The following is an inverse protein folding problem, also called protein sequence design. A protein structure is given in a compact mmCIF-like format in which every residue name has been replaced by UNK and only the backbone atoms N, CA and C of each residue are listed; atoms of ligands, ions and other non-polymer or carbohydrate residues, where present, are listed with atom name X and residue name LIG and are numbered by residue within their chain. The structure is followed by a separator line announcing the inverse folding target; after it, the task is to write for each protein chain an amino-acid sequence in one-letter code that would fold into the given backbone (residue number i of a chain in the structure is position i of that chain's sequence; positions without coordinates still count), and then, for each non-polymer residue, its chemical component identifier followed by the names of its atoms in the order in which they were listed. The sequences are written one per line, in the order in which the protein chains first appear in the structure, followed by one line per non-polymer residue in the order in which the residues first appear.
data_IF_485766904032
#
_entry.id   IF_485766904032
#
_cell.length_a   1.000
_cell.length_b   1.000
_cell.length_c   1.000
_cell.angle_alpha   90.00
_cell.angle_beta   90.00
_cell.angle_gamma   90.00
#
_symmetry.space_group_name_H-M   'P 1'
#
loop_
_entity.id
_entity.type
_entity.pdbx_description
1 polymer ?
#
# COMPACT_ATOMS: atom_id res chain seq x y z
N UNK A 1 12.79 44.40 -15.22
CA UNK A 1 14.03 43.57 -14.86
C UNK A 1 13.21 43.09 -13.29
N UNK A 2 12.56 43.48 -12.95
CA UNK A 2 12.55 42.39 -10.95
C UNK A 2 11.45 41.39 -11.42
N UNK A 3 11.06 41.26 -12.50
CA UNK A 3 10.48 39.84 -13.07
C UNK A 3 11.31 38.35 -13.22
N UNK A 4 12.15 38.57 -14.20
CA UNK A 4 12.66 37.20 -14.48
C UNK A 4 13.95 36.64 -12.99
N UNK A 5 14.03 37.46 -12.25
CA UNK A 5 14.50 36.97 -10.99
C UNK A 5 13.89 35.70 -10.23
N UNK A 6 12.49 35.71 -10.69
CA UNK A 6 11.68 35.02 -9.23
C UNK A 6 11.30 33.77 -10.02
N UNK A 7 11.20 33.75 -11.44
CA UNK A 7 11.31 32.57 -11.84
C UNK A 7 12.32 31.29 -12.23
N UNK A 8 13.57 31.56 -12.05
CA UNK A 8 14.44 31.19 -11.60
C UNK A 8 15.07 30.36 -10.57
N UNK A 9 14.58 30.69 -9.25
CA UNK A 9 14.56 29.91 -8.33
C UNK A 9 13.09 28.99 -8.07
N UNK A 10 12.20 29.11 -9.18
CA UNK A 10 11.42 28.22 -9.30
C UNK A 10 11.86 26.55 -9.88
N UNK A 11 12.96 26.48 -10.72
CA UNK A 11 13.19 25.64 -11.84
C UNK A 11 14.57 25.02 -10.68
N UNK A 12 15.05 26.10 -10.34
CA UNK A 12 16.10 25.53 -9.11
C UNK A 12 15.41 24.24 -8.02
N UNK A 13 14.29 24.21 -7.68
CA UNK A 13 13.55 23.30 -6.94
C UNK A 13 12.77 22.69 -7.40
N UNK A 14 12.81 22.49 -8.83
CA UNK A 14 12.06 21.07 -9.34
C UNK A 14 12.89 20.17 -9.75
N UNK A 15 13.65 21.01 -10.08
CA UNK A 15 15.43 19.61 -10.69
C UNK A 15 15.76 19.03 -9.47
N UNK A 16 15.95 19.61 -7.81
CA UNK A 16 16.32 18.76 -6.65
C UNK A 16 15.52 18.28 -5.97
N UNK A 17 14.09 17.98 -6.81
CA UNK A 17 13.04 16.87 -6.48
C UNK A 17 13.21 15.76 -7.19
N UNK A 18 13.42 15.75 -8.63
CA UNK A 18 13.38 14.80 -9.53
C UNK A 18 15.00 13.51 -8.91
N UNK A 19 16.00 14.57 -8.76
CA UNK A 19 17.16 13.70 -8.11
C UNK A 19 16.90 13.30 -6.76
N UNK A 20 16.22 13.39 -5.81
CA UNK A 20 15.71 12.65 -5.04
C UNK A 20 14.82 11.81 -5.12
N UNK A 21 13.95 11.75 -5.59
CA UNK A 21 13.07 10.51 -6.05
C UNK A 21 14.04 9.27 -6.65
N UNK A 22 15.02 9.52 -7.43
CA UNK A 22 15.40 8.42 -8.23
C UNK A 22 16.50 7.68 -7.33
N UNK A 23 16.88 8.79 -6.17
CA UNK A 23 18.05 7.79 -5.47
C UNK A 23 17.38 7.02 -4.19
N UNK A 24 16.08 7.12 -3.89
CA UNK A 24 15.22 6.79 -3.18
C UNK A 24 14.46 5.18 -3.66
N UNK A 25 13.83 6.01 -4.99
CA UNK A 25 13.41 4.37 -5.64
C UNK A 25 14.43 3.73 -6.15
N UNK A 26 16.11 3.77 -6.07
CA UNK A 26 16.84 2.81 -6.43
C UNK A 26 17.62 1.91 -4.76
N UNK A 27 16.88 2.71 -3.81
CA UNK A 27 17.13 2.00 -2.53
C UNK A 27 16.33 1.10 -2.41
N UNK A 28 14.88 1.59 -2.33
CA UNK A 28 13.36 0.76 -2.60
C UNK A 28 13.21 -0.54 -2.99
N UNK A 29 13.38 -0.12 -4.59
CA UNK A 29 13.90 -1.86 -5.36
C UNK A 29 14.41 -2.75 -4.70
N UNK A 30 15.49 -2.16 -3.99
CA UNK A 30 16.90 -3.42 -3.36
C UNK A 30 16.04 -3.87 -2.71
N UNK A 31 15.03 -3.93 -1.77
CA UNK A 31 14.24 -4.37 -0.99
C UNK A 31 12.93 -5.04 -1.01
N UNK A 32 12.80 -4.83 -2.10
CA UNK A 32 11.52 -5.90 -3.00
C UNK A 32 11.32 -6.60 -3.80
N UNK A 33 12.81 -6.80 -4.53
CA UNK A 33 13.30 -8.01 -5.00
C UNK A 33 13.59 -9.41 -4.29
N UNK A 34 12.55 -10.50 -4.65
CA UNK A 34 12.31 -11.63 -4.01
C UNK A 34 14.28 -12.07 -4.31
N UNK A 35 14.99 -12.57 -3.60
CA UNK A 35 16.03 -13.24 -4.13
C UNK A 35 16.04 -14.51 -4.72
N UNK A 36 15.96 -14.16 -6.02
CA UNK A 36 16.37 -15.12 -7.01
C UNK A 36 17.72 -15.51 -6.54
N UNK A 37 17.72 -17.07 -6.50
CA UNK A 37 18.44 -17.86 -6.02
C UNK A 37 19.22 -17.96 -7.93
N UNK A 38 20.79 -17.08 -7.28
CA UNK A 38 22.16 -17.37 -8.24
C UNK A 38 22.05 -18.51 -8.30
N UNK A 39 21.66 -19.20 -8.93
CA UNK A 39 22.37 -21.13 -9.46
C UNK A 39 23.32 -20.16 -10.26
N UNK A 40 24.40 -20.06 -9.99
CA UNK A 40 25.72 -19.59 -11.60
C UNK A 40 25.84 -21.14 -11.54
N UNK A 41 25.66 -21.37 -12.71
CA UNK A 41 26.08 -22.11 -13.97
C UNK A 41 27.59 -22.60 -13.33
N UNK A 42 28.19 -23.25 -13.33
CA UNK A 42 29.87 -23.49 -13.03
C UNK A 42 30.28 -24.01 -14.05
N UNK A 43 29.81 -23.64 -15.11
CA UNK A 43 30.18 -24.80 -16.94
C UNK A 43 31.26 -23.51 -17.61
N UNK A 44 31.05 -21.97 -17.46
CA UNK A 44 31.58 -21.09 -18.50
C UNK A 44 32.88 -20.58 -17.83
N UNK A 45 33.34 -20.90 -16.57
CA UNK A 45 34.24 -20.11 -16.09
C UNK A 45 35.77 -20.84 -16.57
N UNK A 46 36.19 -21.84 -16.36
CA UNK A 46 36.73 -22.58 -17.05
C UNK A 46 37.20 -22.51 -18.44
N UNK A 47 36.95 -21.42 -19.56
CA UNK A 47 37.19 -21.91 -20.97
C UNK A 47 38.19 -19.90 -20.85
N UNK A 48 38.37 -19.33 -19.72
CA UNK A 48 38.74 -17.72 -19.71
C UNK A 48 39.90 -17.75 -19.28
N UNK A 49 40.55 -18.93 -18.96
CA UNK A 49 41.90 -19.22 -17.73
C UNK A 49 43.16 -19.48 -18.79
N UNK A 50 42.36 -19.63 -20.48
CA UNK A 50 44.06 -20.10 -21.32
C UNK A 50 44.18 -19.26 -22.44
N UNK A 51 44.16 -18.02 -22.33
CA UNK A 51 44.23 -17.42 -23.54
C UNK A 51 45.12 -15.35 -23.20
N UNK A 52 46.06 -15.61 -22.32
CA UNK A 52 46.76 -14.31 -21.55
C UNK A 52 47.81 -14.96 -21.32
N UNK A 53 48.83 -14.96 -22.34
CA UNK A 53 50.29 -15.47 -22.45
C UNK A 53 51.02 -14.99 -23.47
N UNK A 54 51.15 -13.90 -23.27
CA UNK A 54 52.26 -12.96 -24.27
C UNK A 54 52.12 -11.50 -23.98
N UNK A 55 53.70 -10.84 -23.66
CA UNK A 55 54.13 -9.41 -23.73
C UNK A 55 53.08 -8.50 -22.67
N UNK A 56 54.65 -8.34 -21.73
CA UNK A 56 55.71 -7.89 -21.34
C UNK A 56 56.79 -7.48 -20.29
N UNK A 57 57.63 -7.24 -20.49
CA UNK A 57 58.38 -7.50 -19.75
C UNK A 57 58.39 -5.46 -19.11
N UNK A 58 58.94 -5.30 -18.43
CA UNK A 58 59.21 -3.84 -17.85
C UNK A 58 60.02 -4.04 -16.45
N UNK A 59 61.36 -4.06 -16.02
CA UNK A 59 61.82 -3.84 -14.68
C UNK A 59 61.15 -2.75 -13.72
N UNK A 60 60.96 -3.67 -12.27
CA UNK A 60 61.05 -2.27 -11.30
C UNK A 60 61.94 -3.36 -10.22
N UNK A 61 62.75 -2.94 -9.84
CA UNK A 61 63.55 -3.19 -8.55
C UNK A 61 62.53 -2.48 -7.13
N UNK A 62 62.30 -3.27 -6.39
CA UNK A 62 61.79 -2.85 -5.02
C UNK A 62 61.91 -3.43 -4.11
N UNK A 63 62.92 -3.94 -3.24
CA UNK A 63 63.58 -4.15 -2.11
C UNK A 63 62.93 -4.70 -0.82
N UNK A 64 61.84 -5.38 -0.57
CA UNK A 64 61.86 -5.54 0.78
C UNK A 64 62.13 -6.48 1.67
N UNK A 65 62.67 -6.27 2.57
CA UNK A 65 63.64 -6.68 3.92
C UNK A 65 62.78 -7.66 4.67
N UNK A 66 63.42 -9.00 4.54
CA UNK A 66 63.03 -9.83 5.36
C UNK A 66 63.31 -9.61 7.01
N UNK A 67 62.73 -10.04 8.20
CA UNK A 67 62.75 -10.20 9.19
C UNK A 67 62.29 -11.24 9.94
N UNK A 68 62.96 -12.52 9.97
CA UNK A 68 62.56 -13.90 10.37
C UNK A 68 62.89 -13.32 12.12
N UNK A 69 62.01 -14.03 13.35
CA UNK A 69 62.06 -14.69 14.29
C UNK A 69 61.35 -16.01 14.51
N UNK A 70 61.40 -17.06 14.28
CA UNK A 70 62.16 -18.34 15.52
C UNK A 70 61.23 -18.44 16.13
N UNK A 71 60.60 -19.88 15.60
CA UNK A 71 60.09 -21.13 16.67
C UNK A 71 60.73 -20.84 18.60
N UNK A 72 60.16 -21.31 19.29
CA UNK A 72 60.38 -22.73 20.47
C UNK A 72 59.34 -23.24 20.46
N UNK A 73 59.09 -24.77 20.46
CA UNK A 73 58.40 -25.57 21.07
C UNK A 73 58.84 -26.32 22.70
N UNK A 74 57.34 -26.54 22.99
CA UNK A 74 57.71 -27.24 24.69
C UNK A 74 56.90 -28.35 24.63
N UNK A 75 56.38 -29.41 24.26
CA UNK A 75 56.32 -30.76 25.36
C UNK A 75 55.34 -30.57 26.17
N UNK A 76 54.16 -31.73 25.48
CA UNK A 76 54.01 -32.93 26.11
C UNK A 76 53.27 -33.15 27.12
N UNK A 77 52.20 -33.48 27.50
CA UNK A 77 51.96 -35.04 28.17
C UNK A 77 50.46 -35.56 27.30
N UNK A 78 50.19 -36.51 27.02
CA UNK A 78 49.19 -37.73 26.60
C UNK A 78 48.67 -37.78 27.80
N UNK A 79 47.12 -37.53 27.78
CA UNK A 79 46.24 -38.28 28.89
C UNK A 79 45.14 -39.22 28.42
N UNK A 80 45.57 -40.14 28.15
CA UNK A 80 44.73 -41.23 28.60
C UNK A 80 42.78 -41.57 27.85
N UNK A 81 42.57 -41.87 27.01
CA UNK A 81 41.28 -42.32 26.61
C UNK A 81 40.86 -43.52 27.65
N UNK A 82 40.14 -43.31 28.68
CA UNK A 82 39.73 -44.37 29.90
C UNK A 82 38.15 -44.95 29.20
N UNK A 83 38.49 -45.58 28.11
CA UNK A 83 36.82 -46.44 28.31
C UNK A 83 36.33 -46.89 29.69
N UNK A 84 35.24 -46.53 29.85
CA UNK A 84 34.70 -47.13 31.16
C UNK A 84 33.57 -48.36 30.16
N UNK A 85 33.56 -49.47 30.33
CA UNK A 85 32.71 -50.46 30.36
C UNK A 85 32.55 -50.70 31.97
N UNK A 86 30.90 -49.93 32.27
CA UNK A 86 30.02 -50.76 33.09
C UNK A 86 29.03 -51.50 32.70
N UNK A 87 29.66 -52.98 32.26
CA UNK A 87 28.09 -53.60 32.71
C UNK A 87 27.95 -54.19 34.18
N UNK A 88 26.04 -53.64 34.35
CA UNK A 88 26.16 -53.82 35.77
C UNK A 88 24.51 -54.86 35.36
N UNK A 89 24.50 -56.16 35.97
CA UNK A 89 23.66 -57.05 36.47
C UNK A 89 22.28 -56.31 36.62
N UNK A 90 21.22 -57.08 36.18
CA UNK A 90 20.00 -57.26 36.88
C UNK A 90 20.26 -57.97 38.40
N UNK A 91 19.40 -56.79 39.41
CA UNK A 91 19.13 -57.52 40.52
C UNK A 91 17.92 -56.96 40.58
N UNK A 92 16.59 -57.94 40.61
CA UNK A 92 15.63 -58.29 40.64
C UNK A 92 15.52 -57.94 42.40
N UNK A 93 14.92 -56.85 42.56
CA UNK A 93 14.74 -56.25 44.24
C UNK A 93 12.80 -55.78 43.78
N UNK A 94 11.80 -56.52 44.64
CA UNK A 94 10.60 -56.29 44.41
C UNK A 94 10.41 -54.68 45.41
N UNK A 95 9.81 -53.79 44.60
CA UNK A 95 8.81 -53.03 45.48
C UNK A 95 7.64 -52.94 45.72
N UNK A 96 7.05 -53.73 47.03
CA UNK A 96 6.24 -53.40 48.01
C UNK A 96 5.53 -51.40 47.63
N UNK A 97 4.16 -51.84 47.27
CA UNK A 97 3.84 -50.64 46.72
C UNK A 97 3.37 -49.89 48.14
N UNK A 98 2.97 -48.88 48.12
CA UNK A 98 2.09 -47.92 49.09
C UNK A 98 0.89 -47.97 49.54
N UNK A 99 0.24 -48.37 49.69
CA UNK A 99 -1.08 -47.91 49.66
C UNK A 99 -1.32 -47.22 50.73
N UNK A 100 -2.21 -46.35 50.13
CA UNK A 100 -2.47 -45.06 50.81
C UNK A 100 -3.09 -43.85 49.92
N UNK A 101 -4.24 -44.42 49.22
CA UNK A 101 -5.51 -43.71 48.51
C UNK A 101 -6.08 -42.85 49.34
N UNK A 102 -5.74 -41.44 48.51
CA UNK A 102 -6.51 -40.50 49.12
C UNK A 102 -8.06 -40.08 49.08
N UNK A 103 -8.93 -39.76 50.47
CA UNK A 103 -10.05 -39.59 50.33
C UNK A 103 -10.22 -38.85 49.25
N UNK A 104 -11.25 -39.20 48.64
CA UNK A 104 -11.99 -38.40 47.62
C UNK A 104 -13.08 -37.69 48.44
N UNK A 105 -12.57 -35.98 48.84
CA UNK A 105 -13.07 -34.98 49.59
C UNK A 105 -13.93 -34.67 48.15
N UNK A 106 -15.22 -34.25 48.52
CA UNK A 106 -16.82 -34.31 48.17
C UNK A 106 -16.72 -32.60 47.48
N UNK A 107 -17.03 -32.51 46.15
CA UNK A 107 -17.25 -31.44 45.23
C UNK A 107 -17.79 -30.22 46.02
N UNK A 108 -17.37 -29.57 46.66
CA UNK A 108 -17.21 -27.84 46.81
C UNK A 108 -17.75 -27.57 45.79
N UNK A 109 -19.07 -26.66 45.87
CA UNK A 109 -19.70 -26.29 44.78
C UNK A 109 -19.18 -24.59 44.99
N UNK A 110 -18.25 -24.24 43.77
CA UNK A 110 -17.13 -23.03 43.63
C UNK A 110 -18.61 -22.03 43.20
N UNK A 111 -19.24 -21.50 43.52
CA UNK A 111 -20.04 -20.01 43.10
C UNK A 111 -18.88 -19.58 42.23
N UNK A 112 -19.83 -19.41 41.24
CA UNK A 112 -19.54 -18.68 40.17
C UNK A 112 -19.16 -17.15 40.32
N UNK A 113 -18.31 -16.63 40.38
CA UNK A 113 -17.62 -15.29 40.74
C UNK A 113 -18.02 -15.12 39.31
N UNK A 114 -19.04 -14.10 39.13
CA UNK A 114 -19.05 -12.89 38.43
C UNK A 114 -18.17 -12.00 38.21
N UNK A 115 -17.06 -12.39 37.50
CA UNK A 115 -16.27 -11.59 37.29
C UNK A 115 -16.62 -10.43 36.40
N UNK A 116 -17.10 -8.89 37.12
CA UNK A 116 -17.01 -7.80 36.25
C UNK A 116 -16.32 -7.37 36.24
N UNK A 117 -16.56 -7.00 34.85
CA UNK A 117 -15.21 -7.42 33.70
C UNK A 117 -14.97 -5.67 33.77
N UNK A 118 -14.70 -4.51 34.74
CA UNK A 118 -14.24 -3.48 34.81
C UNK A 118 -13.32 -2.80 33.53
N UNK A 119 -14.59 -2.59 32.47
CA UNK A 119 -14.21 -1.59 31.22
C UNK A 119 -12.38 -0.66 32.15
N UNK A 120 -11.68 -0.49 31.26
CA UNK A 120 -11.10 0.52 31.42
C UNK A 120 -10.98 1.72 31.15
N UNK A 121 -11.43 2.85 32.44
CA UNK A 121 -12.07 4.30 31.80
C UNK A 121 -11.50 4.83 30.76
N UNK A 122 -10.17 4.42 30.06
CA UNK A 122 -9.61 5.05 29.18
C UNK A 122 -9.96 4.37 27.75
N UNK A 123 -10.74 3.26 27.61
CA UNK A 123 -11.83 2.42 26.48
C UNK A 123 -12.75 3.25 26.61
N UNK A 124 -13.44 3.88 27.75
CA UNK A 124 -14.81 3.92 27.63
C UNK A 124 -14.67 5.62 27.17
N UNK A 125 -13.73 6.14 27.21
CA UNK A 125 -13.27 7.70 26.43
C UNK A 125 -13.31 7.64 25.18
N UNK A 126 -12.33 6.86 24.39
CA UNK A 126 -12.51 6.61 23.24
C UNK A 126 -13.80 5.87 22.63
N UNK A 127 -14.41 4.97 23.18
CA UNK A 127 -15.80 4.90 22.36
C UNK A 127 -16.91 5.70 22.65
N UNK A 128 -16.75 6.48 23.74
CA UNK A 128 -17.46 7.85 23.65
C UNK A 128 -17.20 8.82 22.32
N UNK A 129 -15.88 9.41 22.15
CA UNK A 129 -15.77 9.96 21.06
C UNK A 129 -16.42 9.01 19.48
N UNK A 130 -16.24 7.94 19.42
CA UNK A 130 -16.38 7.38 18.72
C UNK A 130 -18.22 7.04 18.46
N UNK A 131 -18.69 7.41 19.44
CA UNK A 131 -19.72 7.39 19.28
C UNK A 131 -20.52 8.62 19.26
N UNK A 132 -20.03 10.28 19.59
CA UNK A 132 -20.29 11.21 19.28
C UNK A 132 -20.12 11.76 18.18
N UNK A 133 -18.91 10.94 16.99
CA UNK A 133 -18.48 11.73 15.97
C UNK A 133 -19.61 10.79 14.84
N UNK A 134 -20.29 9.39 15.48
CA UNK A 134 -21.35 8.76 14.33
C UNK A 134 -22.49 9.72 14.74
N UNK A 135 -23.06 10.00 15.54
CA UNK A 135 -23.65 10.75 15.57
C UNK A 135 -24.05 12.18 14.68
N UNK A 136 -22.55 12.51 14.65
CA UNK A 136 -22.15 14.34 13.65
C UNK A 136 -22.51 13.61 11.98
N UNK A 137 -22.23 12.03 11.91
CA UNK A 137 -22.01 11.88 10.58
C UNK A 137 -23.53 11.84 10.37
N UNK A 138 -24.28 11.19 11.00
CA UNK A 138 -25.75 10.56 10.97
C UNK A 138 -26.56 11.84 10.49
N UNK A 139 -26.25 13.32 11.48
CA UNK A 139 -26.88 14.67 11.22
C UNK A 139 -26.32 14.99 9.93
N UNK A 140 -25.06 14.77 9.54
CA UNK A 140 -24.87 15.50 8.04
C UNK A 140 -25.76 14.61 6.81
N UNK A 141 -25.64 13.27 6.91
CA UNK A 141 -26.53 12.80 6.09
C UNK A 141 -27.76 12.63 5.79
N UNK A 142 -28.32 13.22 6.68
CA UNK A 142 -30.34 13.57 7.55
C UNK A 142 -29.92 15.30 6.42
N UNK A 143 -29.07 15.54 7.00
CA UNK A 143 -29.53 17.09 5.96
C UNK A 143 -29.08 17.53 4.72
N UNK A 144 -28.02 16.27 4.13
CA UNK A 144 -28.05 15.81 2.60
C UNK A 144 -29.30 15.54 2.45
N UNK A 145 -29.56 14.71 2.75
CA UNK A 145 -31.00 13.76 2.22
C UNK A 145 -32.03 15.14 2.16
N UNK A 146 -32.39 15.81 3.27
CA UNK A 146 -33.19 17.18 2.98
C UNK A 146 -33.00 17.75 1.90
N UNK A 147 -31.73 18.09 1.26
CA UNK A 147 -31.01 19.32 0.97
C UNK A 147 -31.33 18.37 -1.10
N UNK A 148 -30.95 17.47 -0.85
CA UNK A 148 -31.80 16.50 -2.46
C UNK A 148 -33.01 16.35 -2.27
N UNK A 149 -33.82 16.45 -1.47
CA UNK A 149 -35.67 16.23 -1.72
C UNK A 149 -35.87 17.68 -2.03
N UNK A 150 -35.34 18.79 -1.51
CA UNK A 150 -35.37 20.42 -1.94
C UNK A 150 -35.58 20.73 -3.27
N UNK A 151 -34.24 19.84 -3.99
CA UNK A 151 -33.58 20.04 -5.57
C UNK A 151 -35.10 18.97 -6.61
N UNK A 152 -35.39 17.96 -5.84
CA UNK A 152 -35.99 17.29 -6.24
C UNK A 152 -37.36 17.95 -6.75
N UNK A 153 -37.75 18.43 -5.47
CA UNK A 153 -39.11 19.41 -5.64
C UNK A 153 -39.22 20.72 -6.77
N UNK A 154 -38.04 20.91 -6.50
CA UNK A 154 -37.77 22.26 -7.17
C UNK A 154 -37.84 22.06 -8.53
N UNK A 155 -37.35 20.67 -9.29
CA UNK A 155 -36.88 19.76 -10.58
C UNK A 155 -38.19 19.44 -11.31
N UNK A 156 -39.32 19.26 -10.07
CA UNK A 156 -40.66 18.34 -10.74
C UNK A 156 -41.39 19.93 -11.50
N UNK A 157 -41.61 21.09 -10.21
CA UNK A 157 -41.85 22.01 -10.46
C UNK A 157 -41.71 22.93 -12.33
N UNK A 158 -39.98 23.05 -12.07
CA UNK A 158 -39.88 23.39 -13.39
C UNK A 158 -40.11 22.21 -14.80
N UNK A 159 -40.44 20.94 -14.81
CA UNK A 159 -41.02 20.30 -15.07
C UNK A 159 -42.34 20.61 -16.06
N UNK A 160 -43.19 20.99 -14.45
CA UNK A 160 -44.64 21.14 -14.56
C UNK A 160 -45.12 22.52 -15.67
N UNK A 161 -43.83 23.76 -15.56
CA UNK A 161 -44.42 24.97 -15.77
C UNK A 161 -43.78 24.90 -17.91
N UNK A 162 -43.05 23.61 -18.21
CA UNK A 162 -42.69 23.44 -19.37
C UNK A 162 -43.71 22.79 -20.49
N UNK A 163 -45.07 21.91 -19.58
CA UNK A 163 -46.09 21.50 -20.19
C UNK A 163 -47.00 22.27 -20.52
N UNK A 164 -46.94 23.21 -20.06
CA UNK A 164 -48.16 23.98 -20.04
C UNK A 164 -47.75 25.30 -21.21
N UNK A 165 -46.54 25.35 -21.50
CA UNK A 165 -46.47 26.24 -22.86
C UNK A 165 -46.17 25.55 -24.31
N UNK A 166 -46.79 24.14 -24.38
CA UNK A 166 -46.08 23.52 -25.86
C UNK A 166 -47.81 23.31 -26.42
N UNK A 167 -48.50 23.75 -25.79
CA UNK A 167 -50.36 23.02 -25.66
C UNK A 167 -50.99 23.98 -27.24
N UNK A 168 -50.08 25.08 -28.02
CA UNK A 168 -50.79 26.25 -28.70
C UNK A 168 -50.96 26.55 -29.56
N UNK A 169 -49.98 25.66 -30.28
CA UNK A 169 -49.45 25.72 -32.15
C UNK A 169 -49.82 25.07 -33.33
N UNK A 170 -51.51 24.50 -33.31
CA UNK A 170 -51.93 23.28 -34.26
C UNK A 170 -53.59 23.95 -34.52
N UNK A 171 -53.43 25.00 -35.22
CA UNK A 171 -54.50 25.49 -36.02
C UNK A 171 -54.43 26.29 -36.80
N UNK A 172 -54.15 26.30 -37.81
CA UNK A 172 -54.42 26.77 -39.26
C UNK A 172 -53.82 26.23 -40.60
N UNK A 173 -54.37 25.75 -41.00
CA UNK A 173 -54.54 25.87 -42.85
C UNK A 173 -55.76 24.97 -43.23
N UNK A 174 -56.73 25.95 -44.16
CA UNK A 174 -57.56 25.25 -44.99
C UNK A 174 -58.73 26.74 -45.51
N UNK A 175 -58.33 27.33 -46.55
CA UNK A 175 -58.83 28.21 -47.63
C UNK A 175 -58.20 28.45 -49.03
N UNK A 176 -59.28 27.29 -49.93
CA UNK A 176 -58.56 27.90 -51.32
C UNK A 176 -60.06 26.90 -51.70
N UNK A 177 -60.51 28.27 -52.57
CA UNK A 177 -61.28 28.44 -54.16
C UNK A 177 -61.16 29.15 -54.50
N UNK A 178 -60.79 29.02 -55.53
CA UNK A 178 -60.52 29.36 -57.09
C UNK A 178 -60.82 30.63 -57.53
N UNK A 179 -60.24 31.51 -58.20
CA UNK A 179 -60.58 32.18 -59.50
C UNK A 179 -59.54 32.25 -60.60
N UNK A 180 -60.04 31.74 -61.82
CA UNK A 180 -59.72 31.77 -63.16
C UNK A 180 -59.47 33.16 -63.58
N UNK A 181 -58.61 34.01 -63.96
CA UNK A 181 -57.75 34.08 -65.50
C UNK A 181 -56.54 35.08 -65.62
N UNK A 182 -55.64 34.22 -65.99
CA UNK A 182 -54.49 34.81 -66.46
C UNK A 182 -52.91 33.92 -66.87
N UNK A 183 -53.65 33.01 -68.30
CA UNK A 183 -52.22 31.82 -67.84
C UNK A 183 -50.62 32.26 -68.59
N UNK A 184 -50.73 33.36 -69.30
CA UNK A 184 -49.18 33.16 -69.38
C UNK A 184 -48.49 34.11 -68.46
N UNK A 185 -48.95 35.36 -67.20
CA UNK A 185 -48.22 35.65 -66.72
C UNK A 185 -47.94 34.94 -65.37
N UNK A 186 -49.11 33.73 -64.82
CA UNK A 186 -48.69 33.12 -64.20
C UNK A 186 -47.86 32.06 -64.20
N UNK A 187 -47.18 31.49 -65.43
CA UNK A 187 -46.13 30.77 -65.59
C UNK A 187 -44.76 31.57 -65.31
N UNK A 188 -44.58 32.90 -65.85
CA UNK A 188 -43.73 33.23 -64.84
C UNK A 188 -42.99 34.23 -63.92
N UNK A 189 -44.83 34.13 -63.17
CA UNK A 189 -44.68 34.64 -61.27
C UNK A 189 -44.06 32.92 -61.44
N UNK A 190 -44.66 31.70 -61.63
CA UNK A 190 -44.40 30.45 -60.82
C UNK A 190 -42.95 30.24 -61.19
N UNK A 191 -42.06 30.80 -61.90
CA UNK A 191 -40.78 30.43 -62.05
C UNK A 191 -39.97 31.13 -61.56
N UNK A 192 -40.58 32.55 -61.36
CA UNK A 192 -40.15 33.73 -60.46
C UNK A 192 -40.17 33.06 -59.00
N UNK A 193 -41.45 32.33 -58.30
CA UNK A 193 -41.36 32.04 -56.88
C UNK A 193 -40.45 30.78 -56.50
N UNK A 194 -40.73 29.75 -57.77
CA UNK A 194 -39.30 28.34 -57.58
C UNK A 194 -37.92 28.89 -57.94
N UNK A 195 -37.42 30.37 -58.47
CA UNK A 195 -36.02 30.62 -58.55
C UNK A 195 -36.04 31.46 -56.70
N UNK A 196 -37.15 32.11 -56.57
CA UNK A 196 -37.29 32.22 -55.02
C UNK A 196 -36.86 31.08 -53.83
N UNK A 197 -37.84 30.27 -54.34
CA UNK A 197 -37.52 29.42 -53.06
C UNK A 197 -36.01 28.56 -52.99
N UNK A 198 -35.69 28.71 -54.21
CA UNK A 198 -33.75 27.80 -54.19
C UNK A 198 -32.86 28.94 -53.97
N UNK A 199 -33.37 30.44 -53.52
CA UNK A 199 -32.73 31.08 -53.73
C UNK A 199 -32.02 31.11 -52.08
N UNK A 200 -33.99 30.68 -51.17
CA UNK A 200 -33.90 30.90 -49.91
C UNK A 200 -33.59 29.56 -49.11
N UNK A 201 -33.66 28.79 -50.07
CA UNK A 201 -32.98 27.26 -49.28
C UNK A 201 -31.49 27.41 -49.43
N UNK A 202 -31.09 28.25 -50.42
CA UNK A 202 -29.23 27.99 -50.31
C UNK A 202 -28.97 29.13 -49.40
N UNK A 203 -29.98 30.40 -49.17
CA UNK A 203 -29.84 31.09 -47.83
C UNK A 203 -29.50 30.63 -46.96
N UNK A 204 -30.77 29.53 -46.12
CA UNK A 204 -30.47 28.93 -45.49
C UNK A 204 -29.62 27.83 -45.13
N UNK A 205 -28.96 27.19 -46.25
CA UNK A 205 -27.76 26.42 -45.79
C UNK A 205 -27.12 26.81 -45.61
N UNK A 206 -26.82 28.44 -46.28
CA UNK A 206 -25.61 29.23 -45.51
C UNK A 206 -25.66 29.40 -44.13
N UNK A 207 -26.71 29.45 -43.59
CA UNK A 207 -26.57 30.08 -42.41
C UNK A 207 -26.75 28.79 -41.15
N UNK A 208 -27.34 27.75 -41.95
CA UNK A 208 -27.12 26.15 -40.83
C UNK A 208 -25.77 26.06 -40.92
N UNK A 209 -24.93 26.00 -42.16
CA UNK A 209 -23.71 25.78 -41.84
C UNK A 209 -22.43 26.81 -41.00
N UNK A 210 -23.03 27.95 -41.23
CA UNK A 210 -22.32 29.15 -40.32
C UNK A 210 -22.62 29.31 -38.62
N UNK A 211 -23.84 28.16 -38.42
CA UNK A 211 -23.75 27.84 -36.74
C UNK A 211 -23.27 26.88 -36.33
N UNK A 212 -22.93 25.85 -37.14
CA UNK A 212 -22.18 24.18 -36.81
C UNK A 212 -20.71 24.80 -36.30
N UNK A 213 -19.86 25.71 -36.88
CA UNK A 213 -18.51 26.18 -36.64
C UNK A 213 -18.54 26.88 -35.15
N UNK A 214 -19.43 28.05 -34.95
CA UNK A 214 -19.52 28.33 -33.42
C UNK A 214 -19.90 27.06 -32.63
N UNK A 215 -20.89 26.49 -33.00
CA UNK A 215 -21.17 25.22 -32.15
C UNK A 215 -20.42 24.24 -31.28
N UNK A 216 -19.60 23.98 -32.52
CA UNK A 216 -18.45 23.27 -32.33
C UNK A 216 -16.96 24.42 -31.53
N UNK A 217 -17.08 25.40 -31.94
CA UNK A 217 -15.86 26.18 -30.94
C UNK A 217 -16.49 26.10 -29.38
N UNK A 218 -17.60 26.27 -29.10
CA UNK A 218 -18.37 26.41 -27.96
C UNK A 218 -17.98 25.27 -27.20
N UNK A 219 -18.12 24.14 -27.84
CA UNK A 219 -18.24 22.74 -26.94
C UNK A 219 -16.30 22.44 -27.10
N UNK A 220 -15.53 23.17 -27.84
CA UNK A 220 -14.08 22.72 -27.23
C UNK A 220 -13.63 23.84 -26.32
N UNK A 221 -14.33 25.15 -26.11
CA UNK A 221 -13.98 26.08 -24.99
C UNK A 221 -14.76 25.38 -23.64
N UNK A 222 -15.64 24.45 -23.89
CA UNK A 222 -16.23 24.34 -22.58
C UNK A 222 -15.23 22.75 -22.27
N UNK A 223 -15.37 22.28 -22.66
CA UNK A 223 -14.39 20.63 -22.55
C UNK A 223 -12.99 21.38 -22.20
N UNK A 224 -12.42 22.45 -22.61
CA UNK A 224 -10.97 22.86 -22.19
C UNK A 224 -11.69 23.30 -21.02
N UNK A 225 -12.26 24.22 -20.35
CA UNK A 225 -12.73 24.63 -18.63
C UNK A 225 -12.84 23.44 -17.90
N UNK A 226 -13.49 22.29 -18.34
CA UNK A 226 -13.72 20.91 -17.62
C UNK A 226 -12.35 20.33 -17.59
N UNK A 227 -11.59 20.42 -18.47
CA UNK A 227 -9.98 19.63 -18.32
C UNK A 227 -9.35 20.31 -17.35
N UNK A 228 -9.50 21.48 -17.05
CA UNK A 228 -8.76 22.69 -16.38
C UNK A 228 -9.08 22.66 -14.95
N UNK A 229 -10.29 21.99 -14.76
CA UNK A 229 -11.09 21.48 -13.27
C UNK A 229 -10.65 20.62 -12.99
N UNK A 230 -10.83 19.43 -13.81
CA UNK A 230 -10.07 17.80 -13.54
C UNK A 230 -9.10 17.93 -13.09
N UNK A 231 -7.64 18.90 -13.87
CA UNK A 231 -6.39 18.53 -13.49
C UNK A 231 -6.08 19.12 -12.26
N UNK A 232 -6.64 20.57 -11.83
CA UNK A 232 -6.78 21.24 -10.27
C UNK A 232 -7.18 20.19 -9.23
N UNK A 233 -8.54 19.29 -9.32
CA UNK A 233 -8.68 18.45 -8.74
C UNK A 233 -7.72 17.65 -8.12
N UNK A 234 -7.22 17.24 -9.20
CA UNK A 234 -6.46 15.72 -9.16
C UNK A 234 -5.02 15.94 -8.17
N UNK A 235 -4.96 17.23 -8.86
CA UNK A 235 -3.46 18.36 -7.94
C UNK A 235 -3.67 18.16 -6.49
N UNK A 236 -4.88 18.86 -6.34
CA UNK A 236 -5.51 18.47 -4.93
C UNK A 236 -5.14 16.94 -4.37
N UNK A 237 -5.87 16.03 -4.95
CA UNK A 237 -5.67 14.83 -4.79
C UNK A 237 -4.10 14.00 -4.57
N UNK A 238 -3.51 15.06 -5.50
CA UNK A 238 -1.73 14.32 -5.15
C UNK A 238 -1.14 14.97 -4.16
N UNK A 239 -1.58 16.38 -3.82
CA UNK A 239 -0.96 17.19 -2.39
C UNK A 239 -1.65 16.14 -0.83
N UNK A 240 -3.00 15.79 -0.74
CA UNK A 240 -3.30 14.58 -0.15
C UNK A 240 -3.20 13.53 0.13
N UNK A 241 -2.59 12.70 -0.92
CA UNK A 241 -1.93 11.53 -1.22
C UNK A 241 -0.29 11.83 -0.29
N UNK A 242 0.41 13.10 -1.38
CA UNK A 242 1.78 13.05 -0.24
C UNK A 242 1.55 13.64 1.21
N UNK A 243 0.65 14.20 1.74
CA UNK A 243 0.26 14.58 3.08
C UNK A 243 0.23 13.66 3.47
N UNK A 244 -0.44 12.29 3.25
CA UNK A 244 -0.79 10.67 3.87
C UNK A 244 0.63 10.06 4.12
N UNK A 245 1.22 10.07 2.95
CA UNK A 245 2.65 9.29 2.97
C UNK A 245 3.75 10.44 3.82
N UNK A 246 3.82 11.65 4.02
CA UNK A 246 4.51 12.12 5.37
C UNK A 246 3.91 11.68 6.33
N UNK A 247 2.48 11.75 6.63
CA UNK A 247 2.07 11.25 8.19
C UNK A 247 2.94 9.45 8.21
N UNK A 248 2.66 9.23 7.41
CA UNK A 248 3.04 7.30 7.61
C UNK A 248 4.23 6.85 7.75
N UNK A 249 4.93 8.32 7.07
CA UNK A 249 7.06 8.19 7.09
C UNK A 249 6.99 8.30 8.70
N UNK A 250 6.18 9.22 9.38
CA UNK A 250 6.68 9.91 10.66
C UNK A 250 6.69 8.39 11.97
N UNK A 251 5.55 7.74 11.57
CA UNK A 251 4.97 6.70 12.80
C UNK A 251 6.37 5.63 12.57
N UNK A 252 6.45 4.84 13.95
CA UNK A 252 7.55 3.98 13.80
C UNK A 252 6.73 3.13 13.26
N UNK A 253 7.69 2.05 12.24
CA UNK A 253 7.02 1.26 11.49
C UNK A 253 8.53 0.25 11.43
N UNK A 254 7.71 -1.17 10.95
CA UNK A 254 9.19 -2.30 10.63
C UNK A 254 8.69 -3.03 9.60
N UNK A 255 9.45 -3.80 8.69
CA UNK A 255 9.22 -5.24 8.07
C UNK A 255 8.11 -5.72 8.53
N UNK A 256 6.67 -5.82 7.92
CA UNK A 256 5.92 -7.43 8.18
C UNK A 256 6.43 -8.53 8.61
N UNK A 257 5.86 -8.90 9.57
CA UNK A 257 6.41 -10.31 10.27
C UNK A 257 6.00 -11.18 8.90
N UNK A 258 7.45 -12.08 8.21
CA UNK A 258 6.92 -13.14 7.17
C UNK A 258 7.15 -14.73 7.98
N UNK A 259 5.61 -14.95 8.11
CA UNK A 259 4.99 -15.89 8.11
C UNK A 259 5.14 -17.20 7.61
N UNK A 260 5.54 -16.83 5.62
CA UNK A 260 5.29 -17.76 4.80
C UNK A 260 6.86 -18.66 4.30
N UNK A 261 8.26 -18.48 5.60
CA UNK A 261 9.22 -18.81 5.51
C UNK A 261 9.25 -19.96 5.86
N UNK A 262 9.51 -20.92 4.80
CA UNK A 262 10.17 -22.05 4.62
C UNK A 262 10.43 -22.88 5.82
N UNK A 263 11.15 -24.42 5.73
CA UNK A 263 12.21 -24.95 6.82
C UNK A 263 13.09 -24.05 6.93
N UNK A 264 13.74 -24.29 8.46
CA UNK A 264 15.22 -23.73 8.83
C UNK A 264 16.18 -24.01 8.01
N UNK A 265 16.63 -23.25 6.96
CA UNK A 265 17.53 -23.45 5.89
C UNK A 265 19.02 -23.87 6.70
N UNK A 266 19.24 -23.56 7.98
CA UNK A 266 20.45 -23.41 8.93
C UNK A 266 20.71 -24.80 9.56
N UNK A 267 21.63 -25.54 8.90
CA UNK A 267 21.37 -27.03 9.98
C UNK A 267 21.82 -27.03 11.04
N UNK A 268 22.78 -25.96 11.95
CA UNK A 268 22.38 -26.06 13.57
C UNK A 268 21.39 -25.30 14.53
N UNK A 269 20.42 -25.04 13.48
CA UNK A 269 18.97 -24.75 13.94
C UNK A 269 18.25 -25.55 13.92
N UNK A 270 18.32 -26.51 13.03
CA UNK A 270 17.02 -27.51 12.51
C UNK A 270 16.77 -27.99 13.86
N UNK A 271 17.89 -28.62 15.00
CA UNK A 271 17.54 -29.10 16.06
C UNK A 271 16.60 -27.99 17.47
N UNK A 272 16.25 -26.26 16.84
CA UNK A 272 15.55 -25.77 17.76
C UNK A 272 14.19 -25.96 17.39
N UNK A 273 13.09 -25.80 18.59
CA UNK A 273 12.06 -26.06 19.05
C UNK A 273 11.32 -24.56 18.85
N UNK A 274 10.41 -24.54 18.09
CA UNK A 274 9.33 -23.49 18.28
C UNK A 274 8.38 -23.50 19.16
N UNK A 275 8.89 -22.13 20.02
CA UNK A 275 8.15 -21.84 21.60
C UNK A 275 7.08 -22.12 21.57
N UNK A 276 6.26 -22.25 20.66
CA UNK A 276 4.84 -22.20 20.58
C UNK A 276 4.31 -23.15 20.43
N UNK A 277 4.34 -23.79 18.75
CA UNK A 277 3.83 -25.15 18.72
C UNK A 277 4.51 -26.40 18.68
N UNK A 278 5.87 -26.16 19.02
CA UNK A 278 6.87 -26.86 19.81
C UNK A 278 7.48 -28.08 18.42
N UNK A 279 7.01 -27.93 16.97
CA UNK A 279 7.72 -28.61 16.08
C UNK A 279 9.12 -27.94 16.08
N UNK A 280 10.10 -29.02 15.33
CA UNK A 280 11.25 -28.76 15.59
C UNK A 280 11.75 -28.41 14.00
N UNK A 281 12.37 -27.36 13.93
CA UNK A 281 13.36 -27.43 12.81
C UNK A 281 12.05 -27.03 11.52
N UNK A 282 11.34 -26.96 11.81
CA UNK A 282 9.69 -26.29 10.81
C UNK A 282 10.07 -24.37 10.49
N UNK A 283 10.53 -24.30 11.60
CA UNK A 283 10.56 -22.66 11.51
C UNK A 283 11.13 -21.89 12.80
N UNK A 284 11.54 -20.84 12.75
CA UNK A 284 12.19 -20.23 13.97
C UNK A 284 10.35 -19.84 14.93
N UNK A 285 10.84 -19.86 16.65
CA UNK A 285 9.41 -19.20 16.67
C UNK A 285 8.93 -17.99 16.99
N UNK A 286 9.64 -16.90 16.11
CA UNK A 286 9.48 -15.39 15.33
C UNK A 286 8.61 -15.58 14.08
N UNK A 287 8.56 -16.81 13.54
CA UNK A 287 7.76 -17.08 12.54
C UNK A 287 6.44 -18.02 12.33
N UNK A 288 6.06 -18.36 13.95
CA UNK A 288 5.58 -19.15 14.02
C UNK A 288 3.65 -19.33 13.22
N UNK A 289 3.55 -20.00 11.93
CA UNK A 289 2.17 -19.89 11.36
C UNK A 289 1.32 -20.36 11.95
N UNK A 290 1.05 -20.93 12.71
CA UNK A 290 0.26 -21.78 14.07
C UNK A 290 -0.78 -20.67 15.06
N UNK A 291 0.48 -19.66 15.55
CA UNK A 291 0.04 -18.70 16.08
C UNK A 291 0.68 -17.10 15.76
N UNK A 292 -0.84 -16.67 15.12
CA UNK A 292 0.04 -15.16 14.48
C UNK A 292 -0.68 -14.14 15.24
N UNK A 293 -1.44 -13.88 16.48
CA UNK A 293 -1.78 -12.97 17.31
C UNK A 293 -0.32 -12.88 18.19
N UNK A 294 -0.33 -11.81 18.99
CA UNK A 294 0.64 -11.50 19.56
C UNK A 294 0.04 -11.95 21.39
N UNK A 295 -1.12 -11.51 21.40
CA UNK A 295 -1.92 -12.02 22.56
C UNK A 295 -1.96 -13.28 23.23
N UNK A 296 -2.02 -14.40 21.83
CA UNK A 296 -1.78 -15.60 22.04
C UNK A 296 -0.58 -16.32 22.02
N UNK A 297 0.64 -15.59 21.24
CA UNK A 297 1.71 -15.92 21.86
C UNK A 297 2.29 -15.46 23.28
N UNK A 298 1.61 -14.56 24.02
CA UNK A 298 1.91 -14.17 25.43
C UNK A 298 1.55 -15.19 26.40
N UNK A 299 0.40 -15.40 26.26
CA UNK A 299 -0.66 -16.48 26.68
C UNK A 299 -0.34 -17.95 27.01
N UNK A 300 0.83 -18.13 26.16
CA UNK A 300 1.04 -19.66 25.92
C UNK A 300 2.37 -19.73 26.76
N UNK A 301 3.18 -18.83 26.36
CA UNK A 301 4.78 -18.37 27.26
C UNK A 301 4.18 -18.77 28.75
N UNK A 302 3.43 -18.07 28.86
CA UNK A 302 2.82 -18.17 30.60
C UNK A 302 2.62 -19.17 31.30
N UNK A 303 1.32 -19.53 30.24
CA UNK A 303 0.81 -20.91 30.28
C UNK A 303 1.68 -22.03 30.81
N UNK A 304 2.81 -21.86 29.95
CA UNK A 304 4.51 -22.95 29.78
C UNK A 304 4.99 -22.68 30.58
N UNK A 305 4.82 -21.55 31.13
CA UNK A 305 6.56 -21.06 32.12
C UNK A 305 7.35 -20.54 31.41
N UNK A 306 7.50 -20.52 29.87
CA UNK A 306 9.00 -20.05 29.52
C UNK A 306 9.23 -18.19 29.77
N UNK A 307 10.58 -18.64 30.08
CA UNK A 307 10.37 -16.75 29.92
C UNK A 307 10.10 -15.88 28.89
N UNK A 308 9.52 -14.84 29.01
CA UNK A 308 9.09 -14.17 27.83
C UNK A 308 10.71 -13.36 27.13
N UNK A 309 11.94 -13.49 27.70
CA UNK A 309 12.82 -12.85 27.38
C UNK A 309 13.74 -13.96 25.96
N UNK A 310 13.95 -15.18 26.53
CA UNK A 310 14.37 -15.97 26.07
C UNK A 310 13.88 -16.89 25.91
N UNK A 311 12.80 -17.61 26.22
CA UNK A 311 11.96 -17.98 25.89
C UNK A 311 11.71 -20.01 25.74
N UNK A 312 13.27 -19.89 26.99
CA UNK A 312 13.60 -21.25 27.66
C UNK A 312 12.72 -21.72 28.92
N UNK A 313 12.33 -22.78 29.15
CA UNK A 313 11.72 -22.99 30.08
C UNK A 313 12.42 -22.81 31.64
N UNK A 314 13.29 -22.93 31.81
CA UNK A 314 14.45 -22.98 33.43
C UNK A 314 15.34 -21.65 33.21
N UNK A 315 14.31 -20.50 32.98
CA UNK A 315 14.85 -19.15 33.26
C UNK A 315 13.70 -18.89 34.61
N UNK A 316 14.48 -18.13 35.14
CA UNK A 316 14.29 -16.94 36.14
C UNK A 316 13.48 -15.85 35.48
N UNK A 317 13.67 -15.56 34.73
CA UNK A 317 13.17 -14.22 34.02
C UNK A 317 13.92 -13.00 34.55
N UNK A 318 12.74 -11.85 34.25
CA UNK A 318 13.61 -10.45 34.52
C UNK A 318 14.42 -10.30 34.10
N UNK A 319 15.10 -9.36 35.14
CA UNK A 319 16.82 -8.60 34.77
C UNK A 319 17.28 -9.82 35.38
N UNK A 320 17.70 -11.11 35.57
CA UNK A 320 18.13 -12.07 35.78
C UNK A 320 18.76 -13.16 34.39
N UNK A 321 17.39 -13.07 33.33
CA UNK A 321 17.58 -13.44 32.15
C UNK A 321 19.05 -13.37 31.27
N UNK A 322 19.36 -14.13 30.76
CA UNK A 322 20.69 -13.71 29.93
C UNK A 322 20.57 -13.01 28.76
N UNK A 323 19.51 -12.72 28.26
CA UNK A 323 18.91 -11.77 27.29
C UNK A 323 18.34 -10.52 27.89
N UNK A 324 18.16 -10.39 28.89
CA UNK A 324 17.56 -8.57 30.02
C UNK A 324 18.03 -7.41 28.87
N UNK A 325 19.28 -7.62 28.29
CA UNK A 325 19.48 -6.56 27.98
C UNK A 325 19.57 -6.39 26.59
N UNK A 326 19.42 -8.02 25.86
CA UNK A 326 19.02 -8.28 24.36
C UNK A 326 18.08 -6.94 23.52
N UNK A 327 18.51 -5.99 22.54
CA UNK A 327 17.16 -5.13 21.81
C UNK A 327 16.35 -6.30 21.22
N UNK A 328 15.41 -5.82 20.52
CA UNK A 328 14.48 -6.34 19.74
C UNK A 328 14.80 -6.22 18.41
N UNK A 329 15.14 -7.14 17.62
CA UNK A 329 15.08 -7.19 15.82
C UNK A 329 14.25 -5.60 15.64
N UNK A 330 12.86 -5.85 16.24
CA UNK A 330 12.12 -5.18 15.26
C UNK A 330 12.13 -4.20 15.56
N UNK A 331 11.54 -3.51 16.75
CA UNK A 331 11.29 -2.14 17.38
C UNK A 331 12.60 -1.79 17.84
N UNK A 332 13.97 -2.38 18.44
CA UNK A 332 15.13 -2.14 18.84
C UNK A 332 14.72 -1.54 20.55
N UNK A 333 13.28 -1.38 21.09
CA UNK A 333 13.35 -1.77 22.56
C UNK A 333 14.02 -3.04 23.44
N UNK A 334 14.38 -3.05 24.67
CA UNK A 334 14.67 -4.04 25.40
C UNK A 334 13.28 -4.77 26.33
N UNK A 335 13.48 -5.83 27.09
CA UNK A 335 12.52 -6.53 27.90
C UNK A 335 11.50 -7.02 27.07
N UNK A 336 11.43 -7.59 25.55
CA UNK A 336 10.95 -8.61 25.18
C UNK A 336 11.71 -9.58 24.08
N UNK A 337 11.37 -10.65 23.81
CA UNK A 337 11.53 -11.65 22.64
C UNK A 337 11.02 -10.47 21.18
N UNK A 338 12.32 -11.23 19.99
CA UNK A 338 11.45 -10.37 18.88
C UNK A 338 10.05 -11.25 18.48
N UNK A 339 10.01 -12.51 18.91
CA UNK A 339 8.81 -13.07 18.70
C UNK A 339 7.60 -12.62 19.35
N UNK A 340 7.44 -11.86 20.31
CA UNK A 340 6.30 -11.52 20.94
C UNK A 340 6.44 -9.53 20.77
N UNK A 341 7.37 -8.59 19.67
CA UNK A 341 6.87 -7.94 19.39
C UNK A 341 5.59 -7.63 18.55
N UNK A 342 5.25 -6.54 18.76
CA UNK A 342 3.77 -6.03 18.27
C UNK A 342 3.95 -5.30 16.97
N UNK A 343 5.40 -4.41 17.00
CA UNK A 343 5.28 -3.93 15.84
C UNK A 343 5.50 -3.93 13.98
N UNK A 344 5.56 -5.50 14.31
CA UNK A 344 5.72 -6.32 12.63
C UNK A 344 3.78 -6.05 12.11
N UNK A 345 3.37 -7.04 13.33
CA UNK A 345 2.10 -6.48 13.08
C UNK A 345 1.01 -5.30 12.97
N UNK A 346 1.41 -4.36 13.82
CA UNK A 346 1.07 -2.53 13.40
C UNK A 346 1.68 -1.94 12.28
N UNK A 347 2.76 -2.35 11.94
CA UNK A 347 3.45 -2.15 10.85
C UNK A 347 2.26 -2.34 9.34
N UNK A 348 1.86 -3.48 9.47
CA UNK A 348 1.22 -4.17 8.17
C UNK A 348 0.32 -3.19 7.32
N UNK A 349 -0.61 -2.51 8.63
CA UNK A 349 -1.95 -1.77 8.03
C UNK A 349 -1.00 -0.44 7.24
N UNK A 350 0.24 0.16 8.23
CA UNK A 350 1.03 1.15 7.59
C UNK A 350 1.46 0.97 6.40
N UNK A 351 2.38 -0.49 6.04
CA UNK A 351 2.60 -0.82 4.58
C UNK A 351 1.75 -0.06 3.53
N UNK A 352 0.08 -1.27 4.04
CA UNK A 352 -0.73 -1.28 3.26
C UNK A 352 -1.26 0.53 2.42
N UNK A 353 -1.18 1.05 3.79
CA UNK A 353 -1.71 2.41 3.23
C UNK A 353 -0.73 3.03 2.73
N UNK A 354 0.55 2.82 3.00
CA UNK A 354 1.98 3.32 2.15
C UNK A 354 1.98 3.45 0.69
N UNK A 355 1.21 1.59 0.61
CA UNK A 355 1.42 1.24 -0.62
C UNK A 355 -0.21 2.01 -1.61
N UNK A 356 -0.81 1.68 -0.96
CA UNK A 356 -1.90 2.53 -1.56
C UNK A 356 -2.34 3.74 -1.93
N UNK A 357 -1.48 5.11 -0.95
CA UNK A 357 -1.09 6.30 -1.19
C UNK A 357 -0.04 6.20 -2.54
N UNK A 358 0.92 5.68 -2.80
CA UNK A 358 1.69 5.67 -3.85
C UNK A 358 0.99 5.42 -5.13
N UNK A 359 0.17 4.51 -4.66
CA UNK A 359 -0.58 3.94 -6.13
C UNK A 359 -1.68 4.92 -6.66
N UNK A 360 -2.37 5.71 -5.70
CA UNK A 360 -3.33 6.81 -5.86
C UNK A 360 -2.62 7.94 -6.59
N UNK A 361 -1.02 8.44 -5.74
CA UNK A 361 -0.49 9.30 -6.32
C UNK A 361 0.13 9.10 -7.97
N UNK A 362 0.29 7.59 -8.01
CA UNK A 362 0.90 7.52 -9.41
C UNK A 362 -0.17 7.61 -10.34
N UNK A 363 -1.29 7.46 -10.27
CA UNK A 363 -2.99 7.21 -10.91
C UNK A 363 -3.13 8.63 -11.40
N UNK A 364 -2.89 9.30 -10.09
CA UNK A 364 -3.49 11.13 -10.29
C UNK A 364 -2.12 12.14 -11.22
N UNK A 365 -1.05 11.45 -11.28
CA UNK A 365 0.23 11.80 -12.07
C UNK A 365 -0.24 11.85 -13.15
N UNK A 366 -0.27 10.12 -13.48
CA UNK A 366 -0.46 10.06 -14.93
C UNK A 366 -1.75 10.25 -15.46
N UNK A 367 -3.10 10.60 -14.84
CA UNK A 367 -3.93 11.68 -15.73
C UNK A 367 -3.62 13.01 -16.01
N UNK A 368 -3.43 13.53 -14.76
CA UNK A 368 -2.92 15.16 -15.20
C UNK A 368 -2.37 15.14 -16.47
N UNK A 369 -1.10 14.05 -16.78
CA UNK A 369 0.03 13.89 -17.84
C UNK A 369 -1.11 14.07 -19.01
N UNK A 370 -2.34 12.93 -19.28
CA UNK A 370 -2.97 12.79 -20.03
C UNK A 370 -4.03 14.13 -20.49
N UNK A 371 -4.71 14.39 -19.23
CA UNK A 371 -5.42 15.99 -19.69
C UNK A 371 -4.68 16.95 -20.06
N UNK A 372 -3.34 17.15 -19.64
CA UNK A 372 -2.69 18.06 -20.19
C UNK A 372 -2.82 17.93 -21.51
N UNK A 373 -1.77 16.80 -22.00
CA UNK A 373 -1.97 16.33 -23.60
C UNK A 373 -3.21 16.53 -23.90
N UNK A 374 -4.39 16.08 -23.57
CA UNK A 374 -5.59 16.45 -24.52
C UNK A 374 -6.09 18.09 -24.41
N UNK A 375 -5.36 18.87 -23.13
CA UNK A 375 -5.63 20.55 -23.61
C UNK A 375 -4.68 20.74 -24.31
N UNK A 376 -3.37 20.58 -24.67
CA UNK A 376 -2.19 20.47 -26.01
C UNK A 376 -3.01 20.76 -26.82
N UNK A 377 -3.69 19.34 -27.31
CA UNK A 377 -4.45 19.34 -28.82
C UNK A 377 -6.06 19.98 -29.01
N UNK A 378 -6.44 20.30 -27.75
CA UNK A 378 -7.58 21.55 -27.83
C UNK A 378 -7.07 22.68 -28.09
N UNK A 379 -6.16 23.61 -27.56
CA UNK A 379 -5.67 24.68 -27.49
C UNK A 379 -4.93 24.95 -29.16
N UNK A 380 -4.47 23.39 -29.83
CA UNK A 380 -4.09 24.08 -31.00
C UNK A 380 -4.97 24.02 -32.25
N UNK A 381 -5.89 23.06 -32.22
CA UNK A 381 -7.32 23.01 -33.20
C UNK A 381 -7.98 24.25 -33.00
N UNK A 382 -7.77 24.97 -32.25
CA UNK A 382 -8.33 26.61 -31.44
C UNK A 382 -7.38 27.88 -32.00
N UNK A 383 -6.54 27.36 -32.77
CA UNK A 383 -5.33 28.37 -33.37
C UNK A 383 -5.26 28.32 -34.66
N UNK A 384 -6.14 27.23 -35.58
CA UNK A 384 -6.50 27.18 -36.92
C UNK A 384 -7.33 27.82 -37.35
#
# INVERSE_FOLDING_TARGET
MKWAARNSISLLRSANYILSERIYCSVWTKWQQPRRSRRRDKTQERKRYKNTSLNRTHAAVFTFVTTNKRCTPVSCQASQVRIWCIGRTLTDQGIKGPKDVPKMEKPTQRHARTSSLSLDPIRLTQLRKIISFLEEIKQEIKNLQQSVDSVLEETKQLSQDQKDAHSNDDQRTSHDDSDDTNTEGKKEQAAILKNIDFMESLEKEREEMDTDADHEAQQKEMRKIQILQEIEQLRQGRNNFNQIIDELKHQRFCPPRNFDEGPITFEADRATRCAFCELRGEHYSDKCPSFRDIQERWRILEQKGRCQLCLELYCVGGNLCRKFGTKCYHCRSQNHHSALCDLPEKSEPIWQQLANAHDGLTQCSAKIQQLEKELSIIESDLQL
#
